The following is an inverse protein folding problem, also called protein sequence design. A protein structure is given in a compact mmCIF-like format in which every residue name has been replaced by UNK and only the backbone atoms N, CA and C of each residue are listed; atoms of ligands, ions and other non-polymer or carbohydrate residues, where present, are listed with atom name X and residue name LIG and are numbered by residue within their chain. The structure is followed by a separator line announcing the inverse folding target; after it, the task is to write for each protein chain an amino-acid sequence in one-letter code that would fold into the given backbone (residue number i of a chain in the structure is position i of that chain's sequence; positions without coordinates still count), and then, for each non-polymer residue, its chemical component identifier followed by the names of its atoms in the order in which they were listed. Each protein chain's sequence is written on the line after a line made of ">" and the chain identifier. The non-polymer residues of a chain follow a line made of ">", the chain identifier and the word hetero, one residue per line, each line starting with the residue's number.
data_IF_921326784633
#
_entry.id   IF_921326784633
#
_cell.length_a   1.000
_cell.length_b   1.000
_cell.length_c   1.000
_cell.angle_alpha   90.00
_cell.angle_beta   90.00
_cell.angle_gamma   90.00
#
_symmetry.space_group_name_H-M   'P 1'
#
loop_
_entity.id
_entity.type
_entity.pdbx_description
1 polymer ?
#
# COMPACT_ATOMS: atom_id res chain seq x y z
N UNK A 1 -10.74 -16.81 6.07
CA UNK A 1 -9.57 -16.50 6.83
C UNK A 1 -9.97 -16.22 8.27
N UNK A 2 -9.04 -16.23 9.19
CA UNK A 2 -9.45 -15.95 10.52
C UNK A 2 -8.36 -15.04 11.16
N UNK A 3 -8.90 -13.33 10.74
CA UNK A 3 -8.08 -12.44 11.15
C UNK A 3 -8.76 -12.13 12.39
N UNK A 4 -8.36 -11.57 13.91
CA UNK A 4 -9.46 -11.40 14.60
C UNK A 4 -8.74 -10.09 15.55
N UNK A 5 -7.54 -9.34 15.01
CA UNK A 5 -8.48 -7.89 15.53
C UNK A 5 -7.88 -7.21 14.14
N UNK A 6 -8.22 -5.70 14.39
CA UNK A 6 -7.61 -4.59 13.71
C UNK A 6 -6.29 -4.01 13.18
N UNK A 7 -5.16 -4.68 14.65
CA UNK A 7 -4.21 -4.43 14.31
C UNK A 7 -3.77 -5.37 12.49
N UNK A 8 -3.90 -6.75 13.04
CA UNK A 8 -3.76 -8.17 11.60
C UNK A 8 -4.36 -7.85 10.94
N UNK A 9 -5.43 -6.89 10.60
CA UNK A 9 -5.46 -6.31 9.48
C UNK A 9 -4.65 -5.10 8.79
N UNK A 10 -4.55 -4.09 9.65
CA UNK A 10 -3.12 -3.11 9.12
C UNK A 10 -1.65 -3.85 8.94
N UNK A 11 -1.10 -5.07 9.68
CA UNK A 11 -0.46 -5.98 9.36
C UNK A 11 -0.19 -6.27 7.93
N UNK A 12 -1.11 -7.18 8.34
CA UNK A 12 -1.45 -7.64 6.55
C UNK A 12 -1.63 -6.92 5.38
N UNK A 13 -2.44 -5.76 5.71
CA UNK A 13 -2.27 -4.46 4.28
C UNK A 13 -1.63 -3.80 3.87
N UNK A 14 -0.45 -3.55 5.33
CA UNK A 14 0.74 -3.00 4.80
C UNK A 14 2.17 -4.19 4.42
N UNK A 15 2.11 -5.70 4.37
CA UNK A 15 2.23 -6.51 3.88
C UNK A 15 2.19 -7.20 2.57
N UNK A 16 1.22 -6.73 2.35
CA UNK A 16 0.48 -7.08 0.90
C UNK A 16 1.25 -6.10 0.29
N UNK A 17 0.80 -4.05 0.38
CA UNK A 17 1.85 -3.51 -0.19
C UNK A 17 3.29 -3.37 -0.10
N UNK A 18 4.12 -3.98 0.78
CA UNK A 18 4.90 -4.17 0.59
C UNK A 18 5.56 -5.29 -0.50
N UNK A 19 5.05 -6.30 -0.45
CA UNK A 19 5.27 -7.65 -1.85
C UNK A 19 5.10 -6.75 -3.05
N UNK A 20 3.61 -6.33 -3.16
CA UNK A 20 3.66 -5.80 -4.19
C UNK A 20 4.42 -4.92 -4.87
N UNK A 21 4.81 -3.87 -3.87
CA UNK A 21 6.40 -2.69 -4.31
C UNK A 21 7.49 -3.87 -4.76
N UNK A 22 7.73 -4.63 -4.37
CA UNK A 22 8.82 -5.92 -4.41
C UNK A 22 8.55 -6.50 -5.46
N UNK A 23 7.38 -6.75 -5.81
CA UNK A 23 7.12 -7.73 -7.20
C UNK A 23 7.04 -7.16 -8.49
N UNK A 24 6.47 -5.86 -7.99
CA UNK A 24 6.93 -4.49 -9.70
C UNK A 24 8.03 -3.94 -9.53
N UNK A 25 8.65 -4.46 -8.61
CA UNK A 25 10.13 -3.54 -8.62
C UNK A 25 10.25 -1.89 -8.54
N UNK A 26 9.10 -1.62 -7.81
CA UNK A 26 8.93 0.12 -7.63
C UNK A 26 9.42 0.22 -6.31
N UNK A 27 10.09 1.16 -6.04
CA UNK A 27 10.52 1.64 -5.02
C UNK A 27 9.76 2.97 -4.29
N UNK A 28 9.80 3.39 -3.18
CA UNK A 28 9.35 3.71 -2.31
C UNK A 28 9.09 5.77 -2.98
N UNK A 29 10.42 5.86 -3.59
CA UNK A 29 10.25 7.03 -4.47
C UNK A 29 9.51 7.09 -5.98
N UNK A 30 9.60 6.33 -6.23
CA UNK A 30 8.91 6.12 -7.69
C UNK A 30 7.21 5.80 -7.65
N UNK A 31 6.78 5.48 -6.24
CA UNK A 31 5.29 5.10 -5.76
C UNK A 31 5.33 6.39 -5.74
N UNK A 32 6.11 7.62 -5.09
CA UNK A 32 5.53 8.97 -4.37
C UNK A 32 5.11 9.16 -5.81
N UNK A 33 6.08 9.25 -6.95
CA UNK A 33 5.91 9.85 -7.93
C UNK A 33 4.26 9.59 -8.64
N UNK A 34 4.23 8.26 -8.57
CA UNK A 34 3.04 7.76 -9.40
C UNK A 34 1.96 8.29 -8.16
N UNK A 35 2.23 8.05 -6.89
CA UNK A 35 0.56 8.34 -5.79
C UNK A 35 0.45 10.26 -6.51
N UNK A 36 1.63 10.85 -6.76
CA UNK A 36 1.57 12.33 -7.18
C UNK A 36 0.60 12.84 -8.95
N UNK A 37 0.28 11.67 -9.90
CA UNK A 37 -0.34 11.96 -10.55
C UNK A 37 -1.45 11.18 -10.12
N UNK A 38 -2.11 10.61 -9.30
CA UNK A 38 -3.15 10.20 -8.79
C UNK A 38 -3.76 11.29 -7.41
N UNK A 39 -2.87 12.49 -7.32
CA UNK A 39 -3.01 13.49 -6.61
C UNK A 39 -3.22 13.13 -5.05
N UNK A 40 -2.29 12.42 -4.81
CA UNK A 40 -1.58 12.22 -3.53
C UNK A 40 -0.38 13.00 -3.40
N UNK A 41 0.04 13.61 -2.36
CA UNK A 41 1.59 14.47 -2.13
C UNK A 41 1.49 13.71 -1.05
N UNK A 42 2.41 12.19 -1.16
CA UNK A 42 3.25 11.58 -0.66
C UNK A 42 4.77 11.73 -0.66
N UNK A 43 5.50 11.53 0.11
CA UNK A 43 6.51 12.02 0.26
C UNK A 43 7.26 10.26 0.30
N UNK A 44 8.55 9.56 0.31
CA UNK A 44 8.51 8.33 0.59
C UNK A 44 9.05 8.11 2.24
N UNK A 45 9.49 8.94 2.97
CA UNK A 45 8.92 9.01 3.98
C UNK A 45 8.02 8.70 5.04
N UNK A 46 6.61 9.22 4.67
CA UNK A 46 5.36 9.38 4.51
C UNK A 46 4.95 7.95 4.29
N UNK A 47 5.09 7.31 3.24
CA UNK A 47 5.02 6.08 2.40
C UNK A 47 5.48 5.05 3.66
N UNK A 48 6.69 5.28 3.84
CA UNK A 48 7.70 4.45 4.99
C UNK A 48 6.64 4.46 6.46
N UNK A 49 6.10 5.99 6.44
CA UNK A 49 5.84 6.13 8.34
C UNK A 49 4.26 5.09 7.79
N UNK A 50 3.24 5.35 6.78
CA UNK A 50 2.17 4.60 6.74
C UNK A 50 2.29 3.35 6.69
N UNK A 51 3.23 2.46 5.80
CA UNK A 51 3.59 0.95 6.07
C UNK A 51 4.58 0.21 7.41
N UNK A 52 4.87 0.94 7.75
CA UNK A 52 5.14 0.47 9.07
C UNK A 52 4.04 0.55 10.32
N UNK A 53 3.16 1.19 10.70
CA UNK A 53 2.32 1.88 11.02
C UNK A 53 1.18 0.84 10.75
N UNK A 54 0.96 0.75 9.76
CA UNK A 54 -0.11 -0.40 9.15
C UNK A 54 -1.44 0.46 9.09
N UNK A 55 -1.85 1.28 9.50
CA UNK A 55 -2.89 2.42 9.43
C UNK A 55 -2.41 3.17 8.49
N UNK A 56 -3.27 3.63 7.23
CA UNK A 56 -3.70 3.77 6.76
C UNK A 56 -5.19 4.42 5.96
N UNK A 57 -5.05 5.74 5.12
CA UNK A 57 -6.84 5.80 4.46
C UNK A 57 -7.22 4.77 3.44
N UNK A 58 -8.65 4.09 3.08
CA UNK A 58 -8.66 3.73 1.94
C UNK A 58 -8.34 4.65 0.83
N UNK A 59 -7.98 5.72 0.53
CA UNK A 59 -8.00 6.36 -0.45
C UNK A 59 -6.63 6.11 -0.81
N UNK A 60 -5.44 6.06 -0.20
CA UNK A 60 -4.52 5.82 -0.40
C UNK A 60 -3.83 4.38 -0.63
N UNK A 61 -4.61 3.04 -0.49
CA UNK A 61 -4.60 1.61 -0.40
C UNK A 61 -4.92 2.21 -1.81
N UNK A 62 -5.89 2.30 -2.26
CA UNK A 62 -6.68 2.44 -3.57
C UNK A 62 -5.70 3.05 -4.74
N UNK A 63 -5.33 3.93 -3.83
CA UNK A 63 -3.94 5.20 -4.96
C UNK A 63 -3.17 3.93 -5.23
N UNK A 64 -2.73 3.58 -4.05
CA UNK A 64 -1.13 2.56 -4.27
C UNK A 64 -1.87 1.30 -5.47
N UNK A 65 -2.64 0.90 -5.52
CA UNK A 65 -3.25 -0.48 -6.18
C UNK A 65 -3.19 0.24 -7.83
N UNK A 66 -3.94 1.56 -8.25
CA UNK A 66 -3.76 2.07 -9.10
C UNK A 66 -2.49 2.53 -9.62
N UNK A 67 -1.81 3.15 -8.77
CA UNK A 67 -0.61 3.50 -9.62
C UNK A 67 1.06 1.93 -9.26
N UNK A 68 0.59 1.05 -8.73
CA UNK A 68 0.86 -0.22 -9.05
C UNK A 68 0.71 -0.94 -10.79
N UNK A 69 -0.64 -0.50 -11.23
CA UNK A 69 -0.87 -0.87 -12.29
C UNK A 69 -1.76 -2.20 -12.08
N UNK A 70 -2.48 -2.83 -10.56
CA UNK A 70 -3.02 -3.78 -10.43
C UNK A 70 -4.41 -3.75 -10.87
N UNK A 71 -4.94 -5.16 -11.24
CA UNK A 71 -6.19 -5.38 -11.43
C UNK A 71 -7.15 -5.61 -10.49
N UNK A 72 -6.66 -5.71 -9.39
CA UNK A 72 -7.66 -5.66 -7.90
C UNK A 72 -6.43 -6.46 -7.19
N UNK A 73 -7.31 -6.67 -5.87
CA UNK A 73 -6.86 -7.09 -4.84
C UNK A 73 -7.87 -8.35 -4.39
N UNK A 74 -7.30 -9.74 -4.39
CA UNK A 74 -7.51 -10.63 -3.78
C UNK A 74 -7.91 -10.69 -2.38
N UNK A 75 -9.01 -10.91 -1.30
CA UNK A 75 -8.68 -10.91 -0.35
C UNK A 75 -7.82 -12.47 0.40
N UNK A 76 -7.99 -13.42 -0.26
CA UNK A 76 -6.99 -14.21 0.17
C UNK A 76 -5.46 -14.20 -0.25
N UNK A 77 -4.98 -12.64 -0.91
CA UNK A 77 -3.92 -12.05 -0.88
C UNK A 77 -3.62 -11.10 0.12
N UNK A 78 -4.40 -11.04 1.50
CA UNK A 78 -3.87 -10.16 2.17
C UNK A 78 -3.88 -11.07 3.33
#
# INVERSE_FOLDING_TARGET
>A
MNIKSEEEWAERAAAFLKHKLKDTEVTYGELAKRLRKHGLKETEASITNKLARGTFPATFFLACIAALELEGVALEEI
#
